data_IF_971142205008
#
_entry.id   IF_971142205008
#
_cell.length_a   1.000
_cell.length_b   1.000
_cell.length_c   1.000
_cell.angle_alpha   90.00
_cell.angle_beta   90.00
_cell.angle_gamma   90.00
#
_symmetry.space_group_name_H-M   'P 1'
#
loop_
_entity.id
_entity.type
_entity.pdbx_description
1 polymer ?
#
# COMPACT_ATOMS: atom_id res chain seq x y z
N UNK A 1 16.33 -10.29 5.02
CA UNK A 1 15.18 -9.98 5.31
C UNK A 1 14.89 -8.81 3.69
N UNK A 2 14.10 -9.62 3.08
CA UNK A 2 13.62 -9.05 1.84
C UNK A 2 12.38 -8.09 2.37
N UNK A 3 12.49 -7.04 1.82
CA UNK A 3 11.90 -5.64 2.01
C UNK A 3 11.86 -5.19 0.73
N UNK A 4 10.68 -4.43 0.20
CA UNK A 4 10.43 -3.96 -1.40
C UNK A 4 11.41 -4.62 -2.28
N UNK A 5 11.22 -5.47 -2.82
CA UNK A 5 12.20 -6.34 -3.39
C UNK A 5 13.23 -7.09 -3.04
N UNK A 6 14.14 -6.16 -2.41
CA UNK A 6 15.10 -6.76 -2.25
C UNK A 6 15.19 -7.99 -1.91
N UNK A 7 16.75 -8.94 -2.19
CA UNK A 7 16.72 -10.08 -1.64
C UNK A 7 15.92 -11.58 -2.66
N UNK A 8 15.32 -11.04 -3.64
CA UNK A 8 14.38 -11.46 -4.87
C UNK A 8 15.09 -11.42 -6.00
N UNK A 9 14.76 -12.94 -6.88
CA UNK A 9 14.98 -12.83 -8.25
C UNK A 9 13.74 -13.91 -9.06
N UNK A 10 14.00 -13.05 -9.70
CA UNK A 10 12.83 -13.98 -11.03
C UNK A 10 13.64 -14.52 -11.92
N UNK A 11 13.14 -15.85 -11.75
CA UNK A 11 13.50 -17.59 -12.40
C UNK A 11 12.59 -16.96 -13.80
N UNK A 12 12.91 -16.98 -15.08
CA UNK A 12 12.26 -17.13 -15.89
C UNK A 12 12.42 -18.49 -17.01
N UNK A 13 13.42 -19.55 -16.65
CA UNK A 13 13.54 -20.49 -17.10
C UNK A 13 14.23 -21.68 -15.87
N UNK A 14 14.01 -22.49 -15.72
CA UNK A 14 14.53 -23.62 -15.25
C UNK A 14 15.82 -23.75 -15.01
N UNK A 15 16.59 -23.56 -16.70
CA UNK A 15 18.12 -23.27 -17.27
C UNK A 15 18.29 -22.18 -15.91
N UNK A 16 17.58 -21.28 -15.12
CA UNK A 16 18.48 -20.32 -14.57
C UNK A 16 18.59 -20.22 -12.88
N UNK A 17 18.29 -21.86 -12.65
CA UNK A 17 17.61 -21.89 -11.40
C UNK A 17 19.43 -21.89 -10.49
N UNK A 18 20.34 -22.79 -10.99
CA UNK A 18 21.29 -22.81 -9.87
C UNK A 18 22.38 -21.90 -9.83
N UNK A 19 22.15 -20.74 -11.02
CA UNK A 19 22.69 -19.67 -10.81
C UNK A 19 22.10 -18.66 -10.13
N UNK A 20 20.82 -18.36 -10.45
CA UNK A 20 19.99 -17.71 -9.26
C UNK A 20 20.25 -18.01 -7.70
N UNK A 21 20.01 -19.53 -7.37
CA UNK A 21 20.85 -19.72 -6.03
C UNK A 21 21.92 -19.42 -5.79
N UNK A 22 22.79 -19.74 -6.42
CA UNK A 22 24.43 -19.65 -6.17
C UNK A 22 24.24 -17.75 -5.75
N UNK A 23 23.42 -17.03 -6.48
CA UNK A 23 23.54 -15.38 -6.26
C UNK A 23 22.59 -14.90 -5.43
N UNK A 24 21.45 -15.73 -4.80
CA UNK A 24 21.19 -15.42 -3.81
C UNK A 24 22.07 -15.38 -2.36
N UNK A 25 22.63 -16.06 -2.51
CA UNK A 25 23.56 -16.51 -1.34
C UNK A 25 22.89 -17.52 -0.34
N UNK A 26 23.63 -17.13 0.98
CA UNK A 26 23.56 -18.35 1.83
C UNK A 26 22.21 -17.69 2.70
N UNK A 27 20.88 -18.94 2.88
CA UNK A 27 19.97 -18.96 3.62
C UNK A 27 18.64 -19.63 3.27
N UNK A 28 17.76 -19.33 3.95
CA UNK A 28 16.49 -20.20 3.71
C UNK A 28 15.68 -19.37 2.55
N UNK A 29 15.41 -20.21 1.64
CA UNK A 29 14.51 -19.28 0.37
C UNK A 29 13.51 -20.40 0.53
N UNK A 30 12.10 -19.14 0.25
CA UNK A 30 11.15 -19.80 -0.66
C UNK A 30 10.67 -19.77 -2.15
N UNK A 31 10.33 -20.57 -3.02
CA UNK A 31 10.45 -20.87 -4.47
C UNK A 31 8.80 -20.59 -4.59
N UNK A 32 7.84 -19.42 -5.27
CA UNK A 32 7.02 -19.37 -5.07
C UNK A 32 6.61 -19.34 -7.04
N UNK A 33 5.38 -19.52 -7.40
CA UNK A 33 4.61 -19.74 -8.58
C UNK A 33 5.13 -18.22 -8.89
N UNK A 34 5.01 -17.57 -10.40
CA UNK A 34 4.88 -16.01 -10.88
C UNK A 34 4.13 -15.97 -11.20
N UNK A 35 2.89 -15.29 -10.22
CA UNK A 35 1.00 -15.50 -10.54
C UNK A 35 1.28 -14.11 -11.95
N UNK A 36 0.21 -15.09 -12.52
CA UNK A 36 -0.29 -13.56 -13.47
C UNK A 36 -1.67 -13.32 -13.28
N UNK A 37 -1.33 -11.35 -12.97
CA UNK A 37 -2.52 -11.23 -11.67
C UNK A 37 -3.30 -10.17 -12.86
N UNK A 38 -4.16 -9.39 -12.82
CA UNK A 38 -4.74 -7.98 -13.27
C UNK A 38 -4.62 -7.09 -12.18
N UNK A 39 -4.07 -7.31 -11.18
CA UNK A 39 -4.04 -5.99 -10.02
C UNK A 39 -3.84 -6.38 -8.54
N UNK A 40 -3.12 -5.78 -7.84
CA UNK A 40 -2.76 -6.02 -6.64
C UNK A 40 -3.92 -4.93 -5.64
N UNK A 41 -4.14 -5.73 -4.42
CA UNK A 41 -4.92 -5.19 -3.79
C UNK A 41 -4.49 -5.50 -2.43
N UNK A 42 -5.10 -4.54 -1.06
CA UNK A 42 -4.72 -4.96 0.16
C UNK A 42 -6.26 -4.48 0.86
N UNK A 43 -5.96 -5.36 2.10
CA UNK A 43 -7.37 -4.93 2.94
C UNK A 43 -6.88 -4.91 4.21
N UNK A 44 -7.21 -4.43 4.93
CA UNK A 44 -6.22 -3.48 6.67
C UNK A 44 -7.62 -4.33 7.39
N UNK A 45 -6.79 -4.88 8.37
CA UNK A 45 -7.72 -5.30 9.37
C UNK A 45 -7.51 -4.89 10.40
N UNK A 46 -8.31 -4.27 11.48
CA UNK A 46 -7.97 -3.83 13.13
C UNK A 46 -8.71 -4.96 13.96
N UNK A 47 -8.33 -5.86 14.78
CA UNK A 47 -8.95 -6.66 15.51
C UNK A 47 -8.57 -6.32 16.98
N UNK A 48 -9.52 -5.97 17.61
CA UNK A 48 -8.85 -5.38 19.40
C UNK A 48 -8.82 -7.06 20.64
N UNK A 49 -8.67 -6.68 21.15
CA UNK A 49 -8.31 -7.37 22.59
C UNK A 49 -9.79 -8.62 22.70
N UNK A 50 -10.72 -7.89 22.68
CA UNK A 50 -12.34 -8.68 22.60
C UNK A 50 -12.23 -9.56 21.47
N UNK A 51 -11.59 -9.68 20.08
CA UNK A 51 -11.33 -10.16 19.38
C UNK A 51 -12.26 -9.50 18.02
N UNK A 52 -13.15 -8.80 18.43
CA UNK A 52 -13.84 -7.68 17.64
C UNK A 52 -12.84 -6.89 15.93
N UNK A 53 -13.31 -6.90 15.21
CA UNK A 53 -12.24 -7.13 13.55
C UNK A 53 -13.70 -5.94 13.11
N UNK A 54 -12.55 -4.72 12.44
CA UNK A 54 -13.15 -3.96 11.59
C UNK A 54 -11.94 -3.72 10.57
N UNK A 55 -12.75 -3.58 9.34
CA UNK A 55 -11.61 -3.47 7.64
C UNK A 55 -11.83 -2.35 6.67
N UNK A 56 -10.46 -2.05 6.47
CA UNK A 56 -10.62 -0.92 5.24
C UNK A 56 -10.24 -1.64 3.85
N UNK A 57 -11.12 -1.35 2.97
CA UNK A 57 -10.79 -1.79 1.62
C UNK A 57 -11.99 -2.49 1.20
N UNK A 58 -12.00 -3.05 -0.07
CA UNK A 58 -10.15 -3.47 -0.49
C UNK A 58 -9.80 -2.17 -1.27
N UNK A 59 -8.18 -2.18 -0.86
CA UNK A 59 -7.49 -0.89 -1.56
C UNK A 59 -6.50 -1.28 -3.11
N UNK A 60 -6.48 -0.88 -4.47
CA UNK A 60 -6.04 -1.13 -5.30
C UNK A 60 -4.27 -0.28 -4.67
N UNK A 61 -3.91 -1.51 -5.73
CA UNK A 61 -1.99 -0.85 -5.16
C UNK A 61 -1.23 -1.24 -6.73
N UNK A 62 -0.90 0.12 -6.83
CA UNK A 62 0.04 0.10 -8.23
C UNK A 62 1.67 0.28 -7.45
N UNK A 63 2.48 -0.64 -7.94
CA UNK A 63 4.16 -0.84 -8.01
C UNK A 63 4.62 -0.36 -8.79
N UNK A 64 5.62 0.18 -8.74
CA UNK A 64 6.70 0.57 -9.63
C UNK A 64 8.21 0.27 -9.01
N UNK A 65 9.12 -0.25 -9.61
CA UNK A 65 10.46 -0.70 -9.53
C UNK A 65 10.07 -1.36 -7.81
N UNK A 66 9.15 -2.15 -7.53
CA UNK A 66 8.93 -3.08 -6.50
C UNK A 66 8.55 -2.15 -4.98
N UNK A 67 8.29 -0.81 -5.40
CA UNK A 67 8.23 0.14 -4.53
C UNK A 67 6.45 0.77 -4.32
N UNK A 68 5.40 0.31 -3.40
CA UNK A 68 4.00 1.16 -3.30
C UNK A 68 4.39 2.53 -4.28
N UNK A 69 3.79 2.86 -5.12
CA UNK A 69 3.54 3.92 -6.24
C UNK A 69 2.43 4.67 -5.85
N UNK A 70 1.31 4.17 -6.40
CA UNK A 70 -0.42 4.35 -5.82
C UNK A 70 -1.04 3.52 -5.38
N UNK A 71 -1.66 4.27 -4.15
CA UNK A 71 -2.92 3.05 -3.79
C UNK A 71 -4.58 3.85 -4.05
N UNK A 72 -5.30 3.03 -4.06
CA UNK A 72 -7.19 3.81 -4.36
C UNK A 72 -7.94 3.01 -3.52
N UNK A 73 -8.47 3.83 -2.72
CA UNK A 73 -10.14 3.36 -1.79
C UNK A 73 -10.87 3.95 -2.55
N UNK A 74 -11.93 3.23 -2.68
CA UNK A 74 -12.32 1.65 -2.93
C UNK A 74 -11.24 1.42 -3.83
N UNK A 75 -10.84 0.28 -4.30
CA UNK A 75 -10.47 -0.27 -5.60
C UNK A 75 -11.47 -0.05 -7.02
N UNK A 76 -11.15 0.86 -7.60
CA UNK A 76 -11.72 0.44 -8.79
C UNK A 76 -12.48 -0.47 -9.12
N UNK A 77 -13.52 -0.36 -9.86
CA UNK A 77 -14.50 -1.48 -10.33
C UNK A 77 -14.57 -3.18 -9.70
N UNK A 78 -13.90 -2.56 -8.44
CA UNK A 78 -14.70 -3.68 -7.33
C UNK A 78 -15.75 -4.15 -7.16
N UNK A 79 -16.17 -5.38 -7.55
CA UNK A 79 -17.58 -6.21 -7.19
C UNK A 79 -17.91 -6.49 -5.70
N UNK A 80 -19.28 -6.71 -5.18
CA UNK A 80 -19.85 -6.90 -4.27
C UNK A 80 -19.00 -8.35 -3.56
N UNK A 81 -18.72 -9.15 -5.01
CA UNK A 81 -18.02 -10.39 -4.24
C UNK A 81 -17.14 -10.76 -4.47
N UNK A 82 -16.03 -9.76 -4.65
CA UNK A 82 -14.50 -9.37 -4.74
C UNK A 82 -14.25 -8.83 -3.33
N UNK A 83 -15.26 -7.85 -2.82
CA UNK A 83 -14.75 -7.07 -1.78
C UNK A 83 -15.34 -7.97 -0.50
N UNK A 84 -16.15 -8.92 -0.47
CA UNK A 84 -16.97 -9.92 0.40
C UNK A 84 -15.17 -10.72 0.20
N UNK A 85 -15.28 -11.46 -0.51
CA UNK A 85 -13.51 -12.04 -0.34
C UNK A 85 -12.93 -11.85 -0.16
N UNK A 86 -12.22 -10.67 -0.39
CA UNK A 86 -11.04 -10.00 -0.06
C UNK A 86 -11.43 -9.68 1.87
N UNK A 87 -12.33 -9.24 2.37
CA UNK A 87 -13.12 -9.23 3.38
C UNK A 87 -12.43 -10.49 4.31
N UNK A 88 -12.78 -11.13 3.66
CA UNK A 88 -13.27 -12.89 4.39
C UNK A 88 -11.81 -13.46 4.39
N UNK A 89 -11.00 -13.47 3.43
CA UNK A 89 -9.87 -14.12 3.19
C UNK A 89 -8.94 -12.68 4.68
N UNK A 90 -8.93 -11.79 4.58
CA UNK A 90 -8.20 -10.82 6.12
C UNK A 90 -8.79 -11.61 7.13
N UNK A 91 -10.01 -11.45 7.08
CA UNK A 91 -10.34 -11.68 8.72
C UNK A 91 -9.50 -12.72 9.11
N UNK A 92 -10.12 -13.77 8.30
CA UNK A 92 -9.50 -15.24 8.36
C UNK A 92 -8.18 -15.34 8.76
N UNK A 93 -6.91 -14.33 7.98
CA UNK A 93 -5.75 -13.93 8.32
C UNK A 93 -5.65 -14.15 9.59
N UNK A 94 -6.09 -12.97 10.08
CA UNK A 94 -6.20 -12.19 11.49
C UNK A 94 -6.45 -12.95 12.39
N UNK A 95 -7.78 -13.79 12.67
CA UNK A 95 -7.91 -15.13 13.32
C UNK A 95 -7.10 -15.68 13.58
N UNK A 96 -6.76 -16.84 12.46
CA UNK A 96 -5.74 -17.47 11.93
C UNK A 96 -4.40 -17.25 13.14
N UNK A 97 -4.22 -15.92 13.01
CA UNK A 97 -3.06 -15.52 13.41
C UNK A 97 -3.07 -14.55 15.11
N UNK A 98 -4.06 -14.93 15.71
CA UNK A 98 -4.58 -14.25 16.75
C UNK A 98 -4.19 -12.98 17.06
N UNK A 99 -4.25 -12.07 15.97
CA UNK A 99 -3.40 -10.79 16.00
C UNK A 99 -4.32 -9.64 16.66
N UNK A 100 -3.33 -8.73 17.82
CA UNK A 100 -4.36 -7.38 18.29
C UNK A 100 -3.51 -6.31 17.87
N UNK A 101 -4.10 -5.15 17.46
CA UNK A 101 -3.64 -4.03 16.46
C UNK A 101 -4.38 -4.45 14.74
N UNK A 102 -3.17 -3.69 14.31
CA UNK A 102 -3.62 -4.12 12.58
C UNK A 102 -3.04 -5.14 12.15
N UNK A 103 -3.63 -5.81 10.64
CA UNK A 103 -3.09 -6.07 10.01
C UNK A 103 -3.26 -5.65 8.80
N UNK A 104 -2.21 -5.35 7.46
CA UNK A 104 -2.13 -5.54 6.62
C UNK A 104 -2.25 -6.67 5.60
N UNK A 105 -3.47 -7.30 4.84
CA UNK A 105 -3.17 -7.92 3.87
C UNK A 105 -3.32 -7.64 2.44
N UNK A 106 -2.10 -8.36 1.88
CA UNK A 106 -1.74 -8.21 0.43
C UNK A 106 -2.16 -9.20 -0.43
N UNK A 107 -2.79 -9.07 -1.54
CA UNK A 107 -3.34 -10.04 -2.29
C UNK A 107 -3.12 -9.88 -3.68
N UNK A 108 -3.05 -10.82 -4.64
CA UNK A 108 -3.18 -10.43 -6.27
C UNK A 108 -4.50 -10.97 -6.60
N UNK A 109 -5.03 -10.22 -7.26
CA UNK A 109 -6.45 -10.86 -8.17
C UNK A 109 -5.94 -10.86 -9.14
N UNK A 110 -6.31 -12.21 -9.60
CA UNK A 110 -6.13 -13.00 -11.28
C UNK A 110 -7.11 -12.71 -12.08
N UNK A 111 -6.85 -13.13 -13.49
CA UNK A 111 -7.78 -12.87 -14.27
C UNK A 111 -8.97 -13.48 -14.70
N UNK A 112 -9.11 -14.37 -13.24
CA UNK A 112 -10.29 -15.12 -13.48
C UNK A 112 -11.02 -14.46 -12.08
N UNK A 113 -10.58 -13.52 -11.62
CA UNK A 113 -11.29 -12.94 -10.35
C UNK A 113 -10.77 -13.66 -9.16
N UNK A 114 -10.01 -15.18 -8.28
CA UNK A 114 -9.49 -15.06 -7.79
C UNK A 114 -8.31 -14.24 -6.70
N UNK A 115 -8.76 -14.31 -5.47
CA UNK A 115 -8.15 -13.44 -4.61
C UNK A 115 -6.58 -14.45 -4.16
N UNK A 116 -5.76 -13.81 -4.04
CA UNK A 116 -3.86 -14.69 -3.94
C UNK A 116 -3.61 -13.88 -2.41
N UNK A 117 -3.83 -14.30 -1.19
CA UNK A 117 -2.36 -14.14 -0.12
C UNK A 117 -1.00 -13.99 -0.75
N UNK A 118 -0.76 -12.68 -1.17
CA UNK A 118 1.02 -12.77 -1.39
C UNK A 118 1.68 -12.02 0.03
N UNK A 119 1.12 -11.24 0.90
CA UNK A 119 2.09 -10.71 2.09
C UNK A 119 1.35 -10.00 3.17
N UNK A 120 1.49 -10.67 4.58
CA UNK A 120 0.91 -9.70 5.55
C UNK A 120 1.84 -8.97 6.30
N UNK A 121 1.91 -7.62 6.50
CA UNK A 121 2.14 -6.78 7.36
C UNK A 121 1.19 -6.30 9.08
N UNK A 122 2.09 -7.20 10.10
CA UNK A 122 1.39 -6.82 11.32
C UNK A 122 1.89 -5.12 11.87
N UNK A 123 1.16 -4.49 11.44
CA UNK A 123 1.09 -2.91 11.27
C UNK A 123 0.55 -2.12 10.45
N UNK A 124 0.47 -0.80 10.86
CA UNK A 124 0.25 0.07 10.19
C UNK A 124 0.77 0.38 8.41
N UNK A 125 0.02 0.45 7.52
CA UNK A 125 0.69 -0.09 6.24
C UNK A 125 0.74 1.12 5.45
N UNK A 126 1.65 1.04 4.71
CA UNK A 126 1.84 2.57 3.43
C UNK A 126 1.02 2.22 2.43
N UNK A 127 -0.26 1.46 2.36
CA UNK A 127 -1.11 1.69 1.27
C UNK A 127 -2.57 2.13 2.10
N UNK A 128 -2.38 2.00 3.40
CA UNK A 128 -3.42 2.67 4.23
C UNK A 128 -3.25 3.45 4.73
N UNK A 129 -2.09 4.60 4.48
CA UNK A 129 -2.39 6.20 4.33
C UNK A 129 -3.22 6.93 4.29
N UNK A 130 -4.03 6.86 2.96
CA UNK A 130 -5.27 7.49 2.55
C UNK A 130 -6.12 7.59 3.41
N UNK A 131 -6.16 6.75 5.06
CA UNK A 131 -7.51 6.34 5.35
C UNK A 131 -7.36 7.70 6.43
N UNK A 132 -6.23 8.62 6.37
CA UNK A 132 -5.98 9.80 7.58
C UNK A 132 -7.13 11.05 6.88
N UNK A 133 -7.21 10.67 5.39
CA UNK A 133 -7.88 11.78 4.81
C UNK A 133 -9.22 11.18 4.50
N UNK A 134 -9.30 9.97 3.93
CA UNK A 134 -10.41 9.29 3.03
C UNK A 134 -11.29 7.83 4.24
N UNK A 135 -10.95 8.13 5.30
CA UNK A 135 -11.42 7.71 6.42
C UNK A 135 -11.94 8.05 7.73
N UNK A 136 -12.92 7.60 7.89
CA UNK A 136 -13.69 8.29 9.44
C UNK A 136 -13.23 7.88 10.62
N UNK A 137 -12.53 6.93 9.99
CA UNK A 137 -11.29 6.56 11.85
C UNK A 137 -9.71 6.48 10.88
N UNK A 138 -8.74 6.69 10.86
CA UNK A 138 -7.37 6.83 10.20
C UNK A 138 -6.97 4.92 11.16
N UNK A 139 -6.23 4.04 10.08
CA UNK A 139 -5.56 3.30 10.42
C UNK A 139 -4.48 3.21 11.46
N UNK A 140 -4.18 4.50 11.78
CA UNK A 140 -3.08 4.85 12.85
C UNK A 140 -4.16 4.48 14.28
N UNK A 141 -5.43 5.37 14.49
CA UNK A 141 -5.98 5.53 15.59
C UNK A 141 -6.89 4.05 15.60
N UNK A 142 -6.77 3.68 14.61
CA UNK A 142 -7.45 2.22 14.95
C UNK A 142 -6.37 1.16 15.90
N UNK A 143 -4.86 1.56 15.17
CA UNK A 143 -3.95 0.31 16.02
C UNK A 143 -4.04 0.95 17.70
N UNK A 144 -3.75 2.20 17.88
CA UNK A 144 -4.04 2.88 19.45
C UNK A 144 -5.61 1.92 20.02
N UNK A 145 -6.79 1.94 19.39
CA UNK A 145 -7.65 1.89 19.77
C UNK A 145 -8.06 0.35 20.12
N UNK A 146 -7.28 -0.67 18.71
CA UNK A 146 -6.81 -1.91 19.51
C UNK A 146 -6.27 -2.67 20.03
N UNK A 147 -5.17 -2.14 20.09
CA UNK A 147 -3.95 -2.22 21.50
C UNK A 147 -4.15 -1.68 22.99
N UNK A 148 -5.35 -0.33 22.53
CA UNK A 148 -5.76 -0.10 24.25
C UNK A 148 -6.64 -0.48 24.49
N UNK A 149 -7.32 -1.57 23.92
CA UNK A 149 -8.63 -1.79 24.59
C UNK A 149 -10.25 -1.39 24.13
N UNK A 150 -9.98 -0.51 23.70
CA UNK A 150 -10.85 0.61 23.03
C UNK A 150 -11.86 0.26 22.36
N UNK A 151 -13.22 0.93 22.16
CA UNK A 151 -14.01 0.49 21.10
C UNK A 151 -13.13 1.00 19.57
N UNK A 152 -13.59 -0.39 19.00
CA UNK A 152 -12.61 0.18 17.35
C UNK A 152 -13.57 1.16 17.13
N UNK A 153 -13.18 2.11 16.04
CA UNK A 153 -13.69 3.55 15.43
C UNK A 153 -14.48 2.47 13.54
N UNK A 154 -15.14 3.57 13.27
CA UNK A 154 -15.79 3.33 11.84
C UNK A 154 -14.40 3.52 10.66
N UNK A 155 -14.61 2.56 10.27
CA UNK A 155 -13.56 1.94 9.09
C UNK A 155 -14.48 2.82 7.95
N UNK A 156 -15.61 3.83 7.93
CA UNK A 156 -15.87 4.42 6.63
C UNK A 156 -15.47 5.43 6.20
N UNK A 157 -15.61 4.53 4.35
CA UNK A 157 -14.75 5.80 3.83
C UNK A 157 -15.74 6.90 3.68
N UNK A 158 -15.09 7.69 3.54
CA UNK A 158 -16.04 9.06 3.77
C UNK A 158 -16.07 9.60 2.21
N UNK A 159 -15.53 9.61 1.20
CA UNK A 159 -14.96 9.51 -0.18
C UNK A 159 -13.76 8.86 -0.58
N UNK A 160 -14.31 8.35 -2.04
CA UNK A 160 -13.19 8.06 -2.96
C UNK A 160 -11.68 8.67 -2.65
N UNK A 161 -10.47 7.84 -2.44
CA UNK A 161 -8.98 8.39 -1.27
C UNK A 161 -7.92 8.02 -2.61
N UNK A 162 -7.06 8.57 -3.71
CA UNK A 162 -6.12 8.23 -3.72
C UNK A 162 -4.81 8.92 -2.82
N UNK A 163 -4.01 7.66 -2.87
CA UNK A 163 -2.31 8.30 -1.99
C UNK A 163 -1.08 8.11 -2.87
N UNK A 164 -0.42 8.85 -3.46
CA UNK A 164 0.60 8.56 -3.87
C UNK A 164 2.09 8.77 -3.19
N UNK A 165 2.81 7.83 -3.33
CA UNK A 165 3.82 8.06 -2.64
C UNK A 165 5.35 9.05 -3.15
N UNK A 166 5.88 9.79 -1.79
CA UNK A 166 7.15 10.93 -2.49
C UNK A 166 8.29 10.15 -2.03
N UNK A 167 8.86 9.66 -3.40
CA UNK A 167 10.16 9.36 -3.10
C UNK A 167 11.58 10.14 -2.94
N UNK A 168 12.41 10.27 -2.50
CA UNK A 168 13.85 11.38 -2.27
C UNK A 168 14.23 11.70 -3.63
N UNK A 169 13.64 11.06 -4.82
CA UNK A 169 14.17 11.30 -6.14
C UNK A 169 13.34 12.35 -6.35
N UNK A 170 12.27 12.87 -5.94
CA UNK A 170 11.95 14.33 -6.02
C UNK A 170 13.09 15.74 -5.67
N UNK A 171 13.81 15.54 -4.86
CA UNK A 171 14.83 16.62 -4.30
C UNK A 171 15.83 16.12 -5.44
N UNK A 172 16.10 15.53 -6.20
CA UNK A 172 17.22 15.81 -7.75
C UNK A 172 16.17 15.82 -8.75
N UNK A 173 16.87 17.23 -9.34
CA UNK A 173 16.90 17.41 -10.80
C UNK A 173 17.27 15.67 -11.95
N UNK A 174 17.05 15.54 -13.01
CA UNK A 174 17.30 14.98 -14.03
C UNK A 174 19.00 14.53 -14.23
N UNK A 175 19.43 15.47 -13.93
CA UNK A 175 20.67 15.73 -13.94
C UNK A 175 21.80 15.33 -12.71
N UNK A 176 21.07 15.27 -11.71
CA UNK A 176 21.27 14.58 -10.64
C UNK A 176 21.81 15.82 -9.13
N UNK A 177 21.18 17.31 -9.88
CA UNK A 177 21.08 18.28 -9.16
C UNK A 177 20.19 18.44 -7.80
N UNK A 178 20.26 18.74 -6.57
CA UNK A 178 19.73 19.20 -5.83
C UNK A 178 18.67 20.00 -6.46
N UNK A 179 17.74 19.48 -5.87
CA UNK A 179 16.19 21.05 -6.21
C UNK A 179 14.89 20.37 -4.93
N UNK A 180 14.56 21.75 -4.97
CA UNK A 180 13.42 21.86 -4.05
C UNK A 180 12.42 21.13 -4.68
N UNK A 181 11.08 20.45 -4.60
CA UNK A 181 10.10 19.70 -5.14
C UNK A 181 9.08 21.14 -5.11
N UNK A 182 8.77 20.97 -6.16
CA UNK A 182 7.40 22.29 -6.12
C UNK A 182 6.12 22.32 -5.49
N UNK A 183 6.03 22.20 -3.97
CA UNK A 183 4.93 22.27 -3.41
C UNK A 183 3.97 23.16 -3.93
N UNK A 184 3.75 24.36 -4.00
CA UNK A 184 2.60 24.96 -4.42
C UNK A 184 2.16 24.12 -5.66
N UNK A 185 2.88 23.80 -6.80
CA UNK A 185 1.98 23.47 -7.99
C UNK A 185 1.24 22.01 -7.40
N UNK A 186 1.94 20.92 -6.66
CA UNK A 186 0.91 19.65 -5.86
C UNK A 186 0.06 20.60 -5.50
N UNK A 187 0.00 20.81 -4.53
CA UNK A 187 -1.14 21.68 -3.45
C UNK A 187 -2.18 22.12 -4.17
N UNK A 188 -1.94 23.28 -5.24
CA UNK A 188 -3.13 23.94 -6.15
C UNK A 188 -3.87 22.41 -6.29
N UNK A 189 -3.54 21.38 -6.67
CA UNK A 189 -4.57 20.31 -7.14
C UNK A 189 -5.67 19.45 -5.84
N UNK A 190 -5.25 20.30 -4.74
CA UNK A 190 -6.44 20.22 -3.55
C UNK A 190 -5.83 18.64 -2.86
N UNK A 191 -4.32 18.36 -2.64
CA UNK A 191 -3.83 17.79 -1.95
C UNK A 191 -3.91 17.83 -0.34
N UNK A 192 -3.39 16.49 0.27
CA UNK A 192 -3.56 16.55 1.42
C UNK A 192 -1.89 16.37 1.59
N UNK A 193 -0.86 16.99 2.30
CA UNK A 193 0.89 16.72 2.37
C UNK A 193 1.16 16.19 3.42
N UNK A 194 1.55 14.81 3.50
CA UNK A 194 2.30 14.50 4.33
C UNK A 194 4.18 14.18 3.95
N UNK A 195 4.73 14.87 4.54
CA UNK A 195 6.03 15.06 5.10
C UNK A 195 6.72 14.43 6.43
N UNK A 196 7.43 13.06 6.21
CA UNK A 196 7.64 12.47 7.41
C UNK A 196 9.27 13.03 8.06
N UNK A 197 9.63 14.58 7.94
CA UNK A 197 10.84 15.20 8.23
C UNK A 197 12.33 14.05 8.60
N UNK A 198 12.28 13.51 7.38
CA UNK A 198 13.60 12.94 7.08
C UNK A 198 14.40 13.45 6.61
N UNK A 199 15.66 14.00 7.16
CA UNK A 199 16.56 15.05 6.81
C UNK A 199 17.26 15.00 5.62
N UNK A 200 17.76 13.57 5.00
CA UNK A 200 18.44 13.06 3.60
C UNK A 200 17.27 12.37 3.13
N UNK A 201 17.10 13.28 1.77
CA UNK A 201 16.63 12.39 0.70
C UNK A 201 17.37 11.44 -0.32
N UNK A 202 16.91 10.43 -0.92
CA UNK A 202 17.77 9.01 -1.25
C UNK A 202 16.65 8.19 -2.12
N UNK A 203 17.71 8.26 -3.23
CA UNK A 203 16.32 7.14 -4.56
C UNK A 203 15.88 6.11 -3.98
N UNK A 204 14.58 5.77 -4.39
CA UNK A 204 13.94 5.05 -3.25
C UNK A 204 13.56 5.26 -1.98
N UNK A 205 13.67 6.41 -1.25
CA UNK A 205 13.61 6.02 -0.38
C UNK A 205 12.32 7.18 0.44
N UNK A 206 11.08 6.72 1.19
CA UNK A 206 9.84 7.31 1.16
C UNK A 206 10.39 8.86 2.01
N UNK A 207 9.61 9.54 1.44
CA UNK A 207 9.99 10.93 2.20
C UNK A 207 8.69 11.62 2.30
N UNK A 208 8.08 11.27 1.90
CA UNK A 208 6.05 11.25 2.39
C UNK A 208 5.28 10.61 1.76
N UNK A 209 4.13 11.56 1.41
CA UNK A 209 2.93 10.73 0.45
C UNK A 209 2.23 12.51 0.23
N UNK A 210 0.96 12.48 -0.67
CA UNK A 210 0.22 13.08 -1.38
C UNK A 210 -1.05 12.10 -1.52
N UNK A 211 -2.18 12.66 -0.72
CA UNK A 211 -3.39 11.80 -0.69
C UNK A 211 -4.37 12.98 -1.38
N UNK A 212 -5.22 12.61 -2.43
CA UNK A 212 -6.32 13.20 -3.10
C UNK A 212 -7.82 12.80 -2.79
N UNK A 213 -8.80 13.06 -1.85
CA UNK A 213 -10.01 13.34 -2.19
C UNK A 213 -11.06 13.92 -3.11
N UNK A 214 -11.97 12.70 -3.45
CA UNK A 214 -12.69 13.50 -5.06
C UNK A 214 -14.36 12.49 -5.21
N UNK A 215 -14.26 12.24 -6.32
CA UNK A 215 -15.83 11.56 -6.37
C UNK A 215 -15.72 10.63 -7.05
N UNK A 216 -14.85 10.00 -7.72
CA UNK A 216 -14.28 8.74 -7.97
C UNK A 216 -13.08 8.14 -8.21
N UNK A 217 -12.96 6.59 -7.82
CA UNK A 217 -11.67 6.01 -7.64
C UNK A 217 -10.39 6.52 -8.90
N UNK A 218 -10.92 6.58 -10.08
CA UNK A 218 -10.39 6.54 -11.60
C UNK A 218 -9.49 7.76 -11.18
N UNK A 219 -11.04 9.43 -10.81
CA UNK A 219 -10.62 10.59 -11.31
C UNK A 219 -9.38 11.01 -9.72
N UNK A 220 -9.60 10.22 -8.57
CA UNK A 220 -8.73 11.03 -7.11
C UNK A 220 -7.19 9.92 -8.04
N UNK A 221 -7.11 8.60 -8.64
CA UNK A 221 -6.05 8.24 -8.79
C UNK A 221 -5.22 9.01 -9.70
N UNK A 222 -5.90 9.45 -10.86
CA UNK A 222 -5.36 10.26 -11.77
C UNK A 222 -4.98 11.81 -11.45
N UNK A 223 -6.01 12.24 -10.60
CA UNK A 223 -5.27 13.46 -10.27
C UNK A 223 -4.38 13.74 -9.11
N UNK A 224 -4.24 12.14 -8.38
CA UNK A 224 -3.01 12.10 -7.65
C UNK A 224 -1.46 11.64 -8.25
N UNK A 225 -2.03 10.81 -9.45
CA UNK A 225 -0.29 11.27 -10.31
C UNK A 225 -0.45 12.56 -10.54
N UNK A 226 -1.10 13.16 -11.36
CA UNK A 226 -0.79 14.55 -11.88
C UNK A 226 -0.37 15.36 -10.24
N UNK A 227 -0.75 15.69 -9.57
CA UNK A 227 -0.46 16.44 -8.42
C UNK A 227 1.13 16.21 -8.13
N UNK A 228 1.48 14.70 -7.81
CA UNK A 228 2.98 14.10 -7.75
C UNK A 228 3.86 14.49 -8.51
N UNK A 229 3.54 14.37 -10.03
CA UNK A 229 3.76 14.93 -11.15
C UNK A 229 4.28 16.47 -11.29
N UNK A 230 3.56 17.65 -10.92
CA UNK A 230 3.68 19.01 -10.53
C UNK A 230 4.91 19.03 -9.41
N UNK A 231 5.00 18.52 -8.61
CA UNK A 231 6.04 18.53 -7.79
C UNK A 231 7.77 18.58 -8.72
N UNK A 232 8.02 18.10 -10.02
CA UNK A 232 9.04 18.21 -10.96
C UNK A 232 9.14 19.64 -11.60
N UNK A 233 7.54 20.13 -11.32
CA UNK A 233 7.79 21.52 -12.80
C UNK A 233 8.84 22.70 -11.73
#
# INVERSE_FOLDING_TARGET
MGYDGKGQRVIKDASQLEATWNAIGPGECILEAFIDFTREVSVLVARGVDGETVLYGPIENEHADHILDVSVLPAPGTTPAIAHEAARIATRVAEGLDAVGLLCVEMFQTWNGALLVNEIAPRPHNSGHLTIEGCRTSQFEQQVRAVAGLPLGSPESLRPAAMANLLGDLWYAPNGAPREPNWSAALAEGASLHLYGKESPRAGRKMGHLTILGDTPEAVRDAARAARERLRS
#
